data_IF_888192607466
#
_entry.id   IF_888192607466
#
_cell.length_a   1.000
_cell.length_b   1.000
_cell.length_c   1.000
_cell.angle_alpha   90.00
_cell.angle_beta   90.00
_cell.angle_gamma   90.00
#
_symmetry.space_group_name_H-M   'P 1'
#
loop_
_entity.id
_entity.type
_entity.pdbx_description
1 polymer ?
#
# COMPACT_ATOMS: atom_id res chain seq x y z
N UNK A 1 -26.37 -6.00 12.84
CA UNK A 1 -25.25 -5.62 11.77
C UNK A 1 -24.58 -4.15 13.11
N UNK A 2 -24.88 -3.97 14.01
CA UNK A 2 -24.45 -3.15 15.04
C UNK A 2 -22.84 -3.02 14.99
N UNK A 3 -21.89 -3.89 15.52
CA UNK A 3 -20.36 -3.80 15.17
C UNK A 3 -19.68 -3.14 14.36
N UNK A 4 -19.33 -3.00 13.50
CA UNK A 4 -19.05 -1.93 12.50
C UNK A 4 -19.40 -0.18 12.94
N UNK A 5 -20.73 -0.36 13.08
CA UNK A 5 -20.96 1.25 14.10
C UNK A 5 -20.38 1.66 15.02
N UNK A 6 -20.25 0.74 16.06
CA UNK A 6 -19.80 0.76 17.61
C UNK A 6 -18.07 0.82 17.72
N UNK A 7 -17.25 -0.07 16.85
CA UNK A 7 -16.09 0.01 16.20
C UNK A 7 -16.02 1.26 15.90
N UNK A 8 -16.50 2.32 14.40
CA UNK A 8 -16.25 3.63 14.21
C UNK A 8 -16.44 4.62 15.28
N UNK A 9 -17.19 4.43 16.62
CA UNK A 9 -18.11 5.30 16.94
C UNK A 9 -17.05 5.18 18.47
N UNK A 10 -16.11 4.06 18.30
CA UNK A 10 -15.27 4.24 19.66
C UNK A 10 -13.57 4.59 19.32
N UNK A 11 -13.20 5.67 20.17
CA UNK A 11 -12.18 6.50 20.28
C UNK A 11 -10.77 4.86 19.47
N UNK A 12 -11.21 3.72 20.00
CA UNK A 12 -10.13 2.84 19.31
C UNK A 12 -10.69 2.11 18.44
N UNK A 13 -11.45 2.43 18.17
CA UNK A 13 -11.58 1.53 16.34
C UNK A 13 -11.98 3.22 15.56
N UNK A 14 -11.91 3.59 15.87
CA UNK A 14 -11.31 5.07 15.20
C UNK A 14 -9.91 4.69 14.89
N UNK A 15 -8.67 4.89 15.87
CA UNK A 15 -7.65 4.87 16.25
C UNK A 15 -6.94 3.44 15.22
N UNK A 16 -7.75 2.37 14.93
CA UNK A 16 -7.20 0.62 14.31
C UNK A 16 -7.53 0.87 13.28
N UNK A 17 -9.11 1.99 12.66
CA UNK A 17 -9.16 1.80 11.47
C UNK A 17 -8.03 3.11 10.71
N UNK A 18 -8.14 3.91 11.49
CA UNK A 18 -6.64 5.27 11.08
C UNK A 18 -4.87 3.96 10.46
N UNK A 19 -4.89 3.37 11.60
CA UNK A 19 -3.66 2.47 11.34
C UNK A 19 -4.14 1.09 10.62
N UNK A 20 -4.47 0.61 10.23
CA UNK A 20 -5.24 -0.40 9.00
C UNK A 20 -5.27 0.86 7.54
N UNK A 21 -5.61 1.89 7.68
CA UNK A 21 -5.14 2.89 6.35
C UNK A 21 -4.32 2.71 6.24
N UNK A 22 -3.30 3.51 7.31
CA UNK A 22 -1.96 3.64 7.36
C UNK A 22 -1.42 1.84 6.47
N UNK A 23 -1.16 1.36 7.07
CA UNK A 23 -0.62 -0.34 6.98
C UNK A 23 -1.03 -0.47 5.40
N UNK A 24 -2.13 -0.07 4.90
CA UNK A 24 -2.96 -0.72 3.74
C UNK A 24 -2.08 0.45 2.91
N UNK A 25 -2.09 1.63 3.17
CA UNK A 25 -1.42 2.14 2.09
C UNK A 25 -0.26 2.38 2.24
N UNK A 26 0.52 2.20 2.75
CA UNK A 26 1.75 1.85 2.45
C UNK A 26 2.17 0.38 1.90
N UNK A 27 1.48 -0.91 2.02
CA UNK A 27 1.76 -1.78 1.27
C UNK A 27 1.48 -1.46 -0.70
N UNK A 28 0.45 -0.90 -0.46
CA UNK A 28 -0.01 -0.53 -1.93
C UNK A 28 1.11 0.57 -2.56
N UNK A 29 1.44 1.15 -1.59
CA UNK A 29 2.64 2.65 -2.36
C UNK A 29 4.10 1.58 -2.00
N UNK A 30 4.56 1.11 -1.45
CA UNK A 30 5.86 -0.17 -1.81
C UNK A 30 5.55 -0.82 -2.88
N UNK A 31 4.34 -1.85 -2.93
CA UNK A 31 3.70 -2.49 -3.98
C UNK A 31 4.56 -1.71 -5.96
N UNK A 32 3.78 -0.32 -5.41
CA UNK A 32 3.41 0.26 -6.69
C UNK A 32 4.77 0.87 -6.97
N UNK A 33 5.34 1.35 -5.68
CA UNK A 33 7.10 1.66 -5.97
C UNK A 33 8.00 0.82 -6.59
N UNK A 34 8.37 -0.30 -6.43
CA UNK A 34 8.67 -1.69 -6.72
C UNK A 34 8.52 -1.67 -7.73
N UNK A 35 7.29 -2.26 -8.56
CA UNK A 35 6.67 -2.56 -9.57
C UNK A 35 7.03 -1.34 -10.85
N UNK A 36 7.27 -0.20 -10.44
CA UNK A 36 7.57 1.04 -11.28
C UNK A 36 9.06 1.13 -11.41
N UNK A 37 9.71 0.66 -9.81
CA UNK A 37 11.74 0.80 -10.44
C UNK A 37 11.69 -0.46 -11.42
N UNK A 38 11.48 -1.69 -11.03
CA UNK A 38 11.92 -2.64 -11.73
C UNK A 38 11.24 -2.90 -13.19
N UNK A 39 10.46 -2.36 -13.74
CA UNK A 39 9.94 -1.56 -15.12
C UNK A 39 11.08 -0.65 -15.33
N UNK A 40 10.89 0.37 -14.92
CA UNK A 40 12.54 1.80 -15.37
C UNK A 40 13.69 0.81 -15.68
N UNK A 41 14.29 -0.08 -14.42
CA UNK A 41 15.21 -1.25 -14.50
C UNK A 41 15.12 -2.08 -15.54
N UNK A 42 14.17 -2.71 -15.80
CA UNK A 42 14.04 -3.82 -17.19
C UNK A 42 14.42 -3.24 -18.58
N UNK A 43 13.76 -1.80 -18.43
CA UNK A 43 13.67 -0.85 -19.61
C UNK A 43 15.16 -0.26 -19.92
N UNK A 44 15.93 -0.07 -18.53
CA UNK A 44 17.25 0.10 -18.94
C UNK A 44 18.40 -0.90 -19.21
N UNK A 45 17.48 -2.23 -18.88
CA UNK A 45 18.52 -3.36 -18.83
C UNK A 45 18.45 -3.77 -20.58
N UNK A 46 16.92 -3.52 -20.87
CA UNK A 46 16.96 -3.97 -22.52
C UNK A 46 17.59 -2.74 -23.13
N UNK A 47 17.55 -1.29 -22.97
CA UNK A 47 18.19 -0.29 -23.57
C UNK A 47 19.63 -0.60 -23.59
N UNK A 48 20.38 -1.52 -22.58
CA UNK A 48 21.88 -1.76 -22.25
C UNK A 48 21.96 -3.05 -23.15
N UNK A 49 21.10 -3.30 -23.94
CA UNK A 49 21.06 -4.78 -24.68
C UNK A 49 21.72 -5.93 -24.17
N UNK A 50 21.18 -6.44 -22.80
CA UNK A 50 21.94 -7.30 -21.88
C UNK A 50 21.06 -8.30 -21.89
N UNK A 51 19.43 -8.29 -22.09
CA UNK A 51 18.65 -9.26 -22.97
C UNK A 51 17.90 -9.08 -24.13
#
# INVERSE_FOLDING_TARGET
MHALRDFFSTDYGLLSAAVIAITLGMGVFYTRFFLKHMREDEARARAEGKL
#
